data_IF_790317487143
#
_entry.id   IF_790317487143
#
_cell.length_a   1.000
_cell.length_b   1.000
_cell.length_c   1.000
_cell.angle_alpha   90.00
_cell.angle_beta   90.00
_cell.angle_gamma   90.00
#
_symmetry.space_group_name_H-M   'P 1'
#
loop_
_entity.id
_entity.type
_entity.pdbx_description
1 polymer ?
#
# COMPACT_ATOMS: atom_id res chain seq x y z
N UNK A 1 -9.36 -26.54 -3.04
CA UNK A 1 -8.72 -24.80 -3.10
C UNK A 1 -9.44 -24.15 -2.91
N UNK A 2 -9.14 -23.06 -2.37
CA UNK A 2 -9.95 -21.76 -1.93
C UNK A 2 -9.99 -20.80 -3.15
N UNK A 3 -11.41 -20.94 -4.00
CA UNK A 3 -11.26 -19.80 -5.09
C UNK A 3 -11.00 -18.22 -4.22
N UNK A 4 -10.06 -17.72 -5.11
CA UNK A 4 -9.48 -15.85 -4.03
C UNK A 4 -11.09 -15.16 -4.18
N UNK A 5 -11.39 -14.62 -2.77
CA UNK A 5 -13.04 -13.73 -3.28
C UNK A 5 -12.30 -12.52 -4.09
N UNK A 6 -12.69 -11.77 -5.10
CA UNK A 6 -12.88 -11.04 -6.23
C UNK A 6 -12.03 -9.92 -5.00
N UNK A 7 -11.12 -9.12 -5.52
CA UNK A 7 -9.97 -8.00 -4.77
C UNK A 7 -9.66 -6.72 -5.74
N UNK A 8 -9.89 -5.73 -5.57
CA UNK A 8 -8.94 -5.32 -6.07
C UNK A 8 -7.54 -4.60 -5.34
N UNK A 9 -7.05 -4.83 -5.98
CA UNK A 9 -5.69 -4.61 -5.22
C UNK A 9 -4.70 -3.07 -6.23
N UNK A 10 -3.97 -2.18 -5.59
CA UNK A 10 -3.54 -1.05 -5.53
C UNK A 10 -1.83 -0.46 -4.94
N UNK A 11 -0.53 -0.83 -6.08
CA UNK A 11 0.19 -0.30 -5.33
C UNK A 11 0.18 1.21 -5.17
N UNK A 12 0.95 1.72 -3.85
CA UNK A 12 1.39 3.01 -4.04
C UNK A 12 2.55 3.49 -3.38
N UNK A 13 3.33 4.29 -3.82
CA UNK A 13 4.57 4.69 -3.19
C UNK A 13 4.23 6.53 -2.30
N UNK A 14 3.19 6.68 -2.44
CA UNK A 14 2.58 7.89 -1.91
C UNK A 14 2.99 8.97 -2.68
N UNK A 15 3.44 9.14 -4.07
CA UNK A 15 3.48 9.83 -4.87
C UNK A 15 1.89 10.72 -5.53
N UNK A 16 1.93 11.66 -5.99
CA UNK A 16 0.71 12.45 -7.01
C UNK A 16 0.18 11.19 -7.57
N UNK A 17 1.29 10.71 -8.77
CA UNK A 17 0.59 9.38 -9.57
C UNK A 17 0.05 7.83 -8.67
N UNK A 18 1.00 7.49 -7.79
CA UNK A 18 0.59 6.59 -7.15
C UNK A 18 -0.75 6.80 -5.77
N UNK A 19 -0.94 8.46 -5.85
CA UNK A 19 -2.53 8.46 -5.50
C UNK A 19 -3.62 8.47 -6.27
N UNK A 20 -3.50 8.48 -7.49
CA UNK A 20 -4.26 8.74 -8.63
C UNK A 20 -4.73 7.22 -9.15
N UNK A 21 -3.64 6.84 -9.11
CA UNK A 21 -4.08 5.21 -9.29
C UNK A 21 -4.80 4.40 -7.60
N UNK A 22 -4.59 5.03 -6.86
CA UNK A 22 -5.73 4.77 -5.49
C UNK A 22 -7.05 4.78 -5.63
N UNK A 23 -6.90 6.59 -6.10
CA UNK A 23 -8.49 7.11 -6.63
C UNK A 23 -9.11 6.22 -7.46
N UNK A 24 -8.58 5.26 -8.76
CA UNK A 24 -8.91 4.91 -9.84
C UNK A 24 -9.65 3.31 -9.25
N UNK A 25 -8.50 2.63 -8.48
CA UNK A 25 -8.79 1.99 -8.01
C UNK A 25 -9.96 1.66 -6.85
N UNK A 26 -10.14 2.74 -6.06
CA UNK A 26 -11.23 3.18 -5.17
C UNK A 26 -12.24 3.08 -5.81
N UNK A 27 -12.61 3.58 -7.34
CA UNK A 27 -13.96 3.94 -7.89
C UNK A 27 -14.37 2.57 -8.36
N UNK A 28 -13.39 1.94 -9.14
CA UNK A 28 -13.18 0.40 -9.31
C UNK A 28 -13.81 -0.59 -8.49
N UNK A 29 -13.35 -0.94 -7.27
CA UNK A 29 -13.56 -1.30 -6.28
C UNK A 29 -15.08 -0.96 -5.44
N UNK A 30 -15.45 -0.15 -5.55
CA UNK A 30 -16.59 0.50 -5.42
C UNK A 30 -18.01 0.04 -6.73
N UNK A 31 -17.63 0.15 -7.93
CA UNK A 31 -18.78 -0.17 -8.84
C UNK A 31 -18.48 -1.66 -9.10
N UNK A 32 -17.17 -2.43 -8.47
CA UNK A 32 -17.94 -4.01 -8.82
C UNK A 32 -18.60 -4.42 -7.48
N UNK A 33 -18.69 -4.08 -6.05
CA UNK A 33 -18.91 -4.05 -4.57
C UNK A 33 -17.65 -5.03 -4.51
N UNK A 34 -16.52 -4.90 -4.33
CA UNK A 34 -15.25 -5.91 -3.95
C UNK A 34 -14.09 -5.25 -3.01
N UNK A 35 -13.98 -5.87 -2.24
CA UNK A 35 -12.91 -4.86 -1.64
C UNK A 35 -11.71 -3.96 -2.04
N UNK A 36 -10.97 -3.25 -1.26
CA UNK A 36 -9.98 -2.60 -2.00
C UNK A 36 -8.94 -3.24 -1.14
N UNK A 37 -7.61 -3.17 -1.71
CA UNK A 37 -6.49 -3.90 -0.85
C UNK A 37 -5.30 -2.75 -1.24
N UNK A 38 -4.99 -1.66 -0.28
CA UNK A 38 -3.77 -0.86 -0.18
C UNK A 38 -2.31 -1.38 -0.21
N UNK A 39 -1.60 -1.35 -0.98
CA UNK A 39 0.03 -2.20 -0.50
C UNK A 39 0.57 -1.25 -1.04
N UNK A 40 1.88 -0.52 0.02
CA UNK A 40 3.02 0.18 -0.07
C UNK A 40 4.31 -1.02 0.27
N UNK A 41 5.14 -1.33 -1.02
CA UNK A 41 6.27 -2.05 -1.42
C UNK A 41 7.10 -0.87 -1.16
N UNK A 42 8.62 -1.87 0.17
CA UNK A 42 9.80 -1.03 0.42
C UNK A 42 10.63 -1.37 -0.38
N UNK A 43 11.65 -0.86 -1.47
CA UNK A 43 12.52 -1.31 -1.90
C UNK A 43 13.48 -1.70 -0.44
N UNK A 44 13.83 -2.97 0.02
CA UNK A 44 14.51 -3.01 0.95
C UNK A 44 15.96 -3.71 0.44
N UNK A 45 16.84 -2.82 0.20
CA UNK A 45 18.00 -3.37 -0.30
C UNK A 45 18.88 -4.11 0.42
N UNK A 46 18.42 -4.65 1.86
CA UNK A 46 19.13 -5.82 2.67
C UNK A 46 20.26 -5.74 2.88
N UNK A 47 21.23 -4.04 3.46
CA UNK A 47 22.18 -4.00 3.79
C UNK A 47 23.36 -3.66 2.47
N UNK A 48 23.31 -3.77 1.03
CA UNK A 48 24.02 -3.89 0.48
C UNK A 48 24.63 -2.07 -0.03
N UNK A 49 24.12 -1.30 0.44
CA UNK A 49 24.87 0.08 0.48
C UNK A 49 26.12 -0.07 1.89
N UNK A 50 26.91 0.78 1.94
CA UNK A 50 28.01 1.37 2.51
C UNK A 50 27.60 1.93 3.19
N UNK A 51 26.30 2.33 3.38
CA UNK A 51 25.63 3.75 4.81
C UNK A 51 25.22 2.43 5.64
N UNK A 52 24.33 1.32 5.08
CA UNK A 52 23.98 0.45 6.18
C UNK A 52 24.60 -0.10 7.37
N UNK A 53 26.36 -0.27 6.95
CA UNK A 53 27.04 -0.75 7.77
C UNK A 53 27.24 0.34 8.79
N UNK A 54 26.89 1.73 8.90
CA UNK A 54 27.36 2.71 9.63
C UNK A 54 25.68 3.01 10.31
N UNK A 55 24.96 3.13 9.62
CA UNK A 55 23.65 3.31 10.18
C UNK A 55 22.68 2.77 11.25
N UNK A 56 22.77 1.01 11.42
CA UNK A 56 22.08 0.30 11.85
C UNK A 56 20.72 -0.15 11.14
N UNK A 57 21.01 -1.61 11.16
CA UNK A 57 19.63 -2.20 10.28
C UNK A 57 18.77 -1.73 10.47
N UNK A 58 17.53 -0.62 10.57
CA UNK A 58 16.45 -0.24 11.17
C UNK A 58 15.36 -0.55 10.15
N UNK A 59 15.23 -2.20 9.62
CA UNK A 59 14.26 -2.39 9.34
C UNK A 59 12.55 -2.33 9.46
N UNK A 60 12.76 -2.08 10.83
CA UNK A 60 11.38 -1.87 11.81
C UNK A 60 11.07 -0.29 11.77
N UNK A 61 11.48 0.83 11.18
CA UNK A 61 11.37 1.88 10.89
C UNK A 61 10.96 2.22 9.56
N UNK A 62 11.32 1.14 8.22
CA UNK A 62 10.80 1.50 7.48
C UNK A 62 9.62 0.39 7.53
N UNK A 63 9.91 -0.63 8.27
CA UNK A 63 8.43 -1.38 8.28
C UNK A 63 6.71 -0.38 8.51
N UNK A 64 7.55 0.52 9.77
CA UNK A 64 6.45 1.88 10.33
C UNK A 64 6.22 2.64 9.28
N UNK A 65 7.08 3.47 8.57
CA UNK A 65 6.99 3.82 7.21
C UNK A 65 6.03 3.89 6.42
N UNK A 66 6.48 2.17 6.17
CA UNK A 66 5.62 1.93 5.10
C UNK A 66 4.39 1.47 4.99
N UNK A 67 3.46 1.37 6.67
CA UNK A 67 2.78 1.34 7.05
C UNK A 67 1.91 2.47 7.27
N UNK A 68 2.31 4.06 7.52
CA UNK A 68 1.80 4.92 7.44
C UNK A 68 1.36 5.19 5.61
N UNK A 69 2.48 5.12 4.72
CA UNK A 69 1.71 5.33 3.48
C UNK A 69 1.06 4.52 2.91
N UNK A 70 0.89 3.21 3.58
CA UNK A 70 -0.44 2.44 3.23
C UNK A 70 -1.69 2.98 3.35
N UNK A 71 -1.74 3.34 4.88
CA UNK A 71 -2.57 3.98 5.75
C UNK A 71 -2.99 5.07 5.10
N UNK A 72 -2.43 5.92 4.25
CA UNK A 72 -2.83 7.42 3.76
C UNK A 72 -3.01 7.10 2.28
N UNK A 73 -2.80 5.96 1.87
CA UNK A 73 -3.52 5.66 0.37
C UNK A 73 -4.88 4.95 0.90
N UNK A 74 -5.00 4.59 1.79
CA UNK A 74 -6.84 4.18 2.49
C UNK A 74 -7.75 5.26 2.60
N UNK A 75 -6.94 6.58 3.06
CA UNK A 75 -7.76 8.01 3.28
C UNK A 75 -7.73 7.95 1.94
N UNK A 76 -7.03 8.20 1.00
CA UNK A 76 -6.93 8.62 -0.68
C UNK A 76 -7.81 8.01 -0.98
N UNK A 77 -8.52 6.59 -1.07
CA UNK A 77 -9.01 5.39 -1.35
C UNK A 77 -10.84 5.99 -0.83
N UNK A 78 -10.88 6.42 0.58
CA UNK A 78 -12.15 6.49 1.15
C UNK A 78 -12.45 8.05 1.00
N UNK A 79 -11.76 8.83 0.34
CA UNK A 79 -12.07 10.20 0.14
C UNK A 79 -12.63 10.26 -1.53
N UNK A 80 -12.38 9.23 -2.23
CA UNK A 80 -12.32 9.05 -3.47
C UNK A 80 -13.27 8.37 -4.14
N UNK A 81 -13.88 7.04 -2.87
CA UNK A 81 -15.64 6.49 -2.92
C UNK A 81 -15.56 6.18 -1.60
N UNK A 82 -16.29 6.90 -1.01
CA UNK A 82 -16.78 6.47 0.71
C UNK A 82 -16.83 5.22 1.29
N UNK A 83 -17.75 4.63 0.32
CA UNK A 83 -18.51 3.34 0.78
C UNK A 83 -17.28 2.21 0.43
N UNK A 84 -16.50 2.14 -0.11
CA UNK A 84 -15.14 1.72 -0.34
C UNK A 84 -14.39 1.10 0.77
N UNK A 85 -14.97 -0.81 1.21
CA UNK A 85 -14.29 -1.61 1.58
C UNK A 85 -12.75 -1.11 1.59
N UNK A 86 -11.63 -0.30 2.41
CA UNK A 86 -10.54 -0.71 1.87
C UNK A 86 -9.96 -0.69 3.21
N UNK A 87 -8.69 -1.76 3.09
CA UNK A 87 -7.33 -2.22 4.08
C UNK A 87 -5.64 -1.91 3.64
N UNK A 88 -5.69 -1.70 4.40
CA UNK A 88 -3.92 -1.54 4.10
C UNK A 88 -3.17 -2.79 4.24
N UNK A 89 -2.17 -3.46 3.37
CA UNK A 89 -1.73 -4.23 3.37
C UNK A 89 0.15 -3.47 2.87
N UNK A 90 1.00 -4.39 4.20
CA UNK A 90 2.72 -4.06 3.73
C UNK A 90 3.11 -5.72 3.66
N UNK A 91 3.71 -5.26 2.54
CA UNK A 91 5.04 -6.41 1.53
C UNK A 91 5.96 -6.90 2.49
N UNK A 92 6.48 -7.50 3.31
CA UNK A 92 7.36 -7.50 3.75
C UNK A 92 8.10 -8.68 3.07
N UNK A 93 9.39 -8.83 2.56
CA UNK A 93 10.13 -9.88 2.36
C UNK A 93 11.26 -10.24 2.91
#
# INVERSE_FOLDING_TARGET
MRTPTPTVVVGTDGAVTGNDAVRWAAREAARRHVPLRVVHVLDWDGGTSALSDFAGNDFALAQELAGIVAAAGVSTARDAAPDVDAEPFTLSR
#
